data_IF_178677513667
#
_entry.id   IF_178677513667
#
_cell.length_a   1.000
_cell.length_b   1.000
_cell.length_c   1.000
_cell.angle_alpha   90.00
_cell.angle_beta   90.00
_cell.angle_gamma   90.00
#
_symmetry.space_group_name_H-M   'P 1'
#
loop_
_entity.id
_entity.type
_entity.pdbx_description
1 polymer ?
#
# COMPACT_ATOMS: atom_id res chain seq x y z
N UNK A 1 11.34 -4.97 4.98
CA UNK A 1 11.68 -5.12 3.84
C UNK A 1 12.07 -6.18 3.22
N UNK A 2 11.91 -7.40 4.01
CA UNK A 2 12.78 -8.41 3.38
C UNK A 2 12.46 -8.86 1.77
N UNK A 3 10.61 -8.59 1.46
CA UNK A 3 10.76 -8.72 0.06
C UNK A 3 10.51 -7.90 -0.94
N UNK A 4 11.14 -6.84 -0.96
CA UNK A 4 11.79 -6.08 -1.78
C UNK A 4 13.19 -6.59 -2.63
N UNK A 5 13.25 -6.43 -3.96
CA UNK A 5 14.13 -6.61 -4.59
C UNK A 5 14.84 -5.28 -4.61
N UNK A 6 16.36 -5.57 -4.35
CA UNK A 6 17.32 -3.96 -4.43
C UNK A 6 17.62 -3.99 -5.79
N UNK A 7 17.85 -4.88 -7.03
CA UNK A 7 17.87 -4.52 -8.12
C UNK A 7 17.20 -4.47 -9.17
N UNK A 8 15.90 -4.94 -9.06
CA UNK A 8 14.95 -4.81 -10.32
C UNK A 8 14.16 -3.60 -9.29
N UNK A 9 13.76 -3.43 -7.95
CA UNK A 9 12.80 -3.26 -7.43
C UNK A 9 11.41 -4.03 -7.02
N UNK A 10 10.67 -3.24 -6.43
CA UNK A 10 9.44 -3.69 -6.19
C UNK A 10 8.94 -4.84 -5.12
N UNK A 11 8.14 -5.69 -5.01
CA UNK A 11 7.86 -6.28 -3.96
C UNK A 11 7.51 -7.79 -4.46
N UNK A 12 7.62 -8.90 -3.70
CA UNK A 12 7.19 -9.92 -4.01
C UNK A 12 6.36 -10.55 -2.79
N UNK A 13 5.67 -11.72 -2.96
CA UNK A 13 5.03 -12.55 -1.88
C UNK A 13 5.58 -12.80 -0.61
N UNK A 14 6.96 -13.53 -0.75
CA UNK A 14 8.37 -14.08 -0.18
C UNK A 14 9.65 -13.46 -0.51
N UNK A 15 10.66 -13.50 0.54
CA UNK A 15 11.75 -13.09 0.04
C UNK A 15 12.03 -13.98 -0.79
N UNK A 16 13.21 -13.18 -1.83
CA UNK A 16 13.44 -13.92 -2.49
C UNK A 16 13.13 -14.34 -3.85
N UNK A 17 11.78 -14.52 -3.62
CA UNK A 17 10.87 -15.01 -4.58
C UNK A 17 10.58 -13.68 -6.00
N UNK A 18 10.23 -14.11 -7.09
CA UNK A 18 10.20 -12.69 -8.40
C UNK A 18 8.57 -11.69 -8.20
N UNK A 19 9.51 -10.47 -8.04
CA UNK A 19 8.48 -9.71 -7.85
C UNK A 19 7.25 -9.05 -8.96
N UNK A 20 6.44 -8.76 -8.32
CA UNK A 20 5.07 -8.51 -9.38
C UNK A 20 4.88 -7.07 -9.12
N UNK A 21 3.89 -6.61 -10.16
CA UNK A 21 2.74 -5.11 -9.76
C UNK A 21 1.49 -5.21 -8.96
N UNK A 22 1.39 -6.47 -8.23
CA UNK A 22 0.46 -6.89 -7.30
C UNK A 22 1.26 -6.60 -5.85
N UNK A 23 1.58 -7.64 -5.81
CA UNK A 23 2.86 -7.45 -4.59
C UNK A 23 3.29 -6.85 -4.05
N UNK A 24 3.94 -5.63 -5.48
CA UNK A 24 4.02 -4.63 -5.24
C UNK A 24 2.66 -3.31 -5.18
N UNK A 25 1.81 -3.91 -5.08
CA UNK A 25 1.07 -2.39 -4.71
C UNK A 25 0.63 -2.60 -3.27
N UNK A 26 0.76 -3.85 -3.05
CA UNK A 26 0.18 -4.03 -1.35
C UNK A 26 1.39 -4.07 0.01
N UNK A 27 2.49 -4.46 -0.95
CA UNK A 27 3.71 -4.07 -0.35
C UNK A 27 3.62 -2.13 0.15
N UNK A 28 3.46 -1.56 -0.87
CA UNK A 28 3.48 -0.32 -0.68
C UNK A 28 2.24 0.20 0.08
N UNK A 29 0.92 -0.14 0.25
CA UNK A 29 0.09 0.40 0.87
C UNK A 29 -0.09 0.08 2.33
N UNK A 30 0.57 -1.18 2.42
CA UNK A 30 0.61 -2.10 3.94
C UNK A 30 2.21 -1.19 4.64
N UNK A 31 3.04 -0.30 4.03
CA UNK A 31 3.68 0.28 4.55
C UNK A 31 2.96 1.78 5.05
N UNK A 32 2.65 2.15 3.68
CA UNK A 32 1.32 3.22 4.37
C UNK A 32 0.90 3.41 5.43
N UNK A 33 0.34 2.03 5.74
CA UNK A 33 -0.91 1.83 6.94
C UNK A 33 -0.28 2.01 8.01
N UNK A 34 0.90 1.42 7.75
CA UNK A 34 2.04 1.10 9.09
C UNK A 34 2.63 2.37 9.42
N UNK A 35 2.47 3.29 8.85
CA UNK A 35 2.69 4.93 9.06
C UNK A 35 4.16 5.64 8.20
N UNK A 36 4.30 4.56 7.22
CA UNK A 36 5.23 5.27 6.45
C UNK A 36 5.29 6.66 5.66
N UNK A 37 5.97 7.52 5.89
CA UNK A 37 5.35 9.22 5.52
C UNK A 37 5.88 9.33 3.97
N UNK A 38 6.61 8.56 4.08
CA UNK A 38 7.01 8.94 2.07
C UNK A 38 6.26 7.97 1.21
N UNK A 39 4.99 7.76 1.83
CA UNK A 39 3.98 6.84 0.91
C UNK A 39 2.91 7.88 0.81
N UNK A 40 2.50 8.04 0.33
CA UNK A 40 0.98 8.58 0.16
C UNK A 40 0.02 7.79 1.37
N UNK A 41 -0.81 8.50 1.99
CA UNK A 41 -2.14 7.71 2.84
C UNK A 41 -2.73 7.03 2.49
N UNK A 42 -3.10 5.84 2.01
CA UNK A 42 -4.38 4.73 1.73
C UNK A 42 -4.78 4.52 2.30
N UNK A 43 -6.11 4.14 1.65
CA UNK A 43 -7.36 4.16 2.55
C UNK A 43 -7.62 2.86 2.37
N UNK A 44 -7.85 2.44 3.66
CA UNK A 44 -7.51 0.84 4.08
C UNK A 44 -8.95 -0.08 3.28
N UNK A 45 -9.95 0.41 2.92
CA UNK A 45 -11.56 -0.21 2.18
C UNK A 45 -11.12 -0.07 0.78
N UNK A 46 -10.39 0.76 0.26
CA UNK A 46 -10.49 0.92 -1.30
C UNK A 46 -9.12 0.48 -1.41
N UNK A 47 -8.18 0.80 -0.63
CA UNK A 47 -6.71 0.66 -1.34
C UNK A 47 -6.77 1.34 -2.49
N UNK A 48 -6.74 2.46 -2.25
CA UNK A 48 -6.62 3.41 -3.18
C UNK A 48 -5.92 5.17 -2.43
N UNK A 49 -5.26 6.03 -2.80
CA UNK A 49 -4.61 7.14 -2.43
C UNK A 49 -5.76 7.63 -1.77
N UNK A 50 -5.88 8.01 0.05
CA UNK A 50 -7.01 8.51 0.48
C UNK A 50 -7.62 9.86 -0.03
N UNK A 51 -6.25 10.83 -0.63
CA UNK A 51 -6.78 11.94 -1.33
C UNK A 51 -7.95 11.94 -2.67
N UNK A 52 -7.78 10.75 -2.67
CA UNK A 52 -8.47 10.39 -4.17
C UNK A 52 -10.03 10.00 -3.68
N UNK A 53 -10.02 9.18 -2.62
CA UNK A 53 -11.42 9.01 -1.85
C UNK A 53 -12.03 10.40 -1.23
N UNK A 54 -11.15 11.60 -0.71
CA UNK A 54 -11.63 12.77 -0.77
C UNK A 54 -12.16 13.51 -1.53
N UNK A 55 -11.45 13.75 -2.86
CA UNK A 55 -11.52 14.35 -4.11
C UNK A 55 -12.79 13.57 -4.31
N UNK A 56 -13.15 12.45 -4.46
CA UNK A 56 -14.52 11.93 -4.87
C UNK A 56 -15.34 11.48 -4.17
N UNK A 57 -15.61 11.94 -2.52
CA UNK A 57 -16.84 12.61 -1.81
C UNK A 57 -17.29 11.33 -1.79
N UNK A 58 -16.36 10.00 -1.53
CA UNK A 58 -16.96 8.30 -0.87
C UNK A 58 -16.94 8.35 0.33
N UNK A 59 -18.71 7.82 0.55
CA UNK A 59 -18.81 7.90 1.98
C UNK A 59 -18.17 5.91 1.98
N UNK A 60 -18.24 6.20 3.54
CA UNK A 60 -17.03 5.40 4.21
C UNK A 60 -17.11 4.84 5.74
N UNK A 61 -17.43 3.97 6.37
CA UNK A 61 -17.31 4.24 7.84
C UNK A 61 -15.57 3.24 8.42
N UNK A 62 -15.13 3.61 9.15
CA UNK A 62 -14.00 3.29 9.89
C UNK A 62 -14.40 2.87 10.97
N UNK A 63 -14.57 1.71 12.42
CA UNK A 63 -14.88 1.67 13.51
C UNK A 63 -13.55 2.50 14.03
N UNK A 64 -14.16 3.39 15.13
CA UNK A 64 -12.98 4.11 16.12
C UNK A 64 -12.70 3.22 17.32
N UNK A 65 -11.85 3.53 17.72
CA UNK A 65 -10.71 2.23 18.64
C UNK A 65 -11.23 3.18 19.82
#
# INVERSE_FOLDING_TARGET
MATQDDETGGFSDRPGDMVDPFHTLFGLAGLSLLGNRQIKGVNPIFCLPQNVIERLELDYELLKE
#
